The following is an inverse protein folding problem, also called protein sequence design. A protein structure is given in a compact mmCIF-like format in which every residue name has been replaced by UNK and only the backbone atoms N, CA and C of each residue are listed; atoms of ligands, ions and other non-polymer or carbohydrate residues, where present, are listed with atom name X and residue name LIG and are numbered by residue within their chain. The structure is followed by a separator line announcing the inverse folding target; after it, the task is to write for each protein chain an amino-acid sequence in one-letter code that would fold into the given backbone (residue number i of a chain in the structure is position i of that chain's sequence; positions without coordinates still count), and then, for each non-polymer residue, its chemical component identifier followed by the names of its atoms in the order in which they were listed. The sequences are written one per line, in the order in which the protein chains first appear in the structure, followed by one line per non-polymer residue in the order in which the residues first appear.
data_IF_427966238710
#
_entry.id   IF_427966238710
#
_cell.length_a   1.000
_cell.length_b   1.000
_cell.length_c   1.000
_cell.angle_alpha   90.00
_cell.angle_beta   90.00
_cell.angle_gamma   90.00
#
_symmetry.space_group_name_H-M   'P 1'
#
loop_
_entity.id
_entity.type
_entity.pdbx_description
1 polymer ?
#
# COMPACT_ATOMS: atom_id res chain seq x y z
N UNK A 1 59.72 0.01 -15.89
CA UNK A 1 58.15 -0.15 -16.28
C UNK A 1 56.93 0.04 -15.48
N UNK A 2 57.12 0.34 -14.43
CA UNK A 2 57.33 1.51 -13.70
C UNK A 2 55.59 1.39 -13.19
N UNK A 3 55.79 2.79 -11.73
CA UNK A 3 54.65 2.60 -10.86
C UNK A 3 53.87 3.75 -11.16
N UNK A 4 52.52 3.79 -10.84
CA UNK A 4 52.20 5.13 -9.86
C UNK A 4 51.21 5.92 -10.45
N UNK A 5 50.41 6.84 -10.22
CA UNK A 5 48.90 6.97 -10.97
C UNK A 5 48.48 8.41 -11.06
N UNK A 6 47.01 8.94 -10.89
CA UNK A 6 46.60 9.92 -10.64
C UNK A 6 46.43 10.87 -12.10
N UNK A 7 44.67 11.47 -11.99
CA UNK A 7 44.68 12.58 -11.93
C UNK A 7 43.31 12.69 -11.63
N UNK A 8 43.07 13.24 -9.98
CA UNK A 8 41.16 13.76 -9.71
C UNK A 8 41.73 14.97 -10.18
N UNK A 9 41.18 15.58 -10.72
CA UNK A 9 40.83 17.47 -11.02
C UNK A 9 39.47 17.90 -10.30
N UNK A 10 40.34 18.66 -9.93
CA UNK A 10 39.79 19.81 -8.65
C UNK A 10 39.37 20.59 -9.60
N UNK A 11 37.70 21.28 -8.87
CA UNK A 11 37.61 22.20 -9.72
C UNK A 11 36.35 23.22 -7.94
N UNK A 12 37.23 24.16 -7.80
CA UNK A 12 37.03 25.00 -6.64
C UNK A 12 35.80 26.05 -6.93
N UNK A 13 35.37 26.94 -6.17
CA UNK A 13 34.73 27.75 -6.29
C UNK A 13 34.66 28.56 -4.70
N UNK A 14 35.16 29.33 -4.19
CA UNK A 14 35.73 30.16 -2.75
C UNK A 14 34.07 31.26 -2.53
N UNK A 15 33.27 30.59 -1.57
CA UNK A 15 32.36 31.31 -1.00
C UNK A 15 32.98 32.59 0.00
N UNK A 16 32.89 33.72 -0.01
CA UNK A 16 33.15 34.82 0.37
C UNK A 16 32.17 35.39 1.15
N UNK A 17 32.77 35.24 2.81
CA UNK A 17 32.07 35.68 4.23
C UNK A 17 32.08 37.29 3.79
N UNK A 18 30.96 38.10 3.72
CA UNK A 18 30.19 39.75 4.11
C UNK A 18 29.81 39.72 5.13
N UNK A 19 29.96 39.79 6.24
CA UNK A 19 29.48 40.33 7.71
C UNK A 19 29.21 42.03 7.64
N UNK A 20 27.70 41.78 7.56
CA UNK A 20 27.45 43.40 7.82
C UNK A 20 26.63 43.42 8.54
N UNK A 21 27.24 43.90 9.87
CA UNK A 21 26.22 44.38 11.53
C UNK A 21 25.48 45.41 11.07
N UNK A 22 24.33 45.69 10.73
CA UNK A 22 23.43 46.86 11.43
C UNK A 22 22.42 46.67 12.64
N UNK A 23 23.04 47.51 13.61
CA UNK A 23 21.81 47.95 14.38
C UNK A 23 20.63 48.72 14.39
N UNK A 24 19.66 48.97 14.89
CA UNK A 24 18.76 49.66 14.98
C UNK A 24 17.62 49.41 16.28
N UNK A 25 17.93 50.86 17.15
CA UNK A 25 17.28 50.03 18.18
C UNK A 25 15.61 50.68 18.11
N UNK A 26 14.54 49.85 18.71
CA UNK A 26 13.36 50.49 19.45
C UNK A 26 12.02 51.56 18.63
N UNK A 27 11.24 50.38 18.11
CA UNK A 27 9.63 50.32 18.42
C UNK A 27 9.65 49.46 18.82
N UNK A 28 8.75 50.08 20.29
CA UNK A 28 7.82 49.19 21.35
C UNK A 28 6.68 49.41 20.48
N UNK A 29 5.67 48.46 19.93
CA UNK A 29 4.67 48.53 19.52
C UNK A 29 3.61 47.84 20.78
N UNK A 30 3.20 47.82 21.44
CA UNK A 30 2.48 47.26 22.69
C UNK A 30 0.77 46.66 21.83
N UNK A 31 1.20 45.56 21.05
CA UNK A 31 0.70 44.82 21.00
C UNK A 31 -0.32 44.00 22.58
N UNK A 32 -1.41 44.93 22.83
CA UNK A 32 -2.57 44.11 23.64
C UNK A 32 -2.51 42.66 23.18
N UNK A 33 -1.75 41.67 23.42
CA UNK A 33 -2.01 40.47 23.39
C UNK A 33 -3.50 39.73 24.39
N UNK A 34 -4.75 40.24 24.02
CA UNK A 34 -5.35 39.32 24.90
C UNK A 34 -5.31 38.00 24.97
N UNK A 35 -4.29 37.53 25.92
CA UNK A 35 -4.45 36.17 26.05
C UNK A 35 -5.52 35.48 26.28
N UNK A 36 -6.05 34.84 25.51
CA UNK A 36 -7.40 33.86 26.09
C UNK A 36 -6.63 33.32 26.73
N UNK A 37 -7.02 33.51 28.00
CA UNK A 37 -6.67 32.14 29.18
C UNK A 37 -6.97 31.25 28.81
N UNK A 38 -6.50 30.11 28.84
CA UNK A 38 -7.10 28.71 28.67
C UNK A 38 -7.90 28.06 29.57
N UNK A 39 -9.38 28.15 29.51
CA UNK A 39 -10.38 28.01 30.27
C UNK A 39 -9.46 26.45 31.07
N UNK A 40 -9.36 26.73 32.33
CA UNK A 40 -8.68 25.32 33.16
C UNK A 40 -9.71 24.72 33.83
N UNK A 41 -11.05 25.40 34.58
CA UNK A 41 -12.40 24.96 35.15
C UNK A 41 -13.21 25.22 34.32
N UNK A 42 -13.77 23.38 34.72
CA UNK A 42 -15.15 23.06 33.34
C UNK A 42 -16.05 22.65 34.61
N UNK A 43 -17.33 23.22 34.35
CA UNK A 43 -18.35 23.05 35.75
C UNK A 43 -20.15 23.30 34.39
N UNK A 44 -20.93 22.88 34.64
CA UNK A 44 -21.87 22.90 34.54
C UNK A 44 -22.41 24.09 34.05
N UNK A 45 -22.07 25.26 34.47
CA UNK A 45 -22.31 26.76 34.67
C UNK A 45 -21.91 27.47 33.75
N UNK A 46 -20.33 27.31 33.70
CA UNK A 46 -19.31 27.70 32.53
C UNK A 46 -18.98 26.87 30.95
N UNK A 47 -19.61 25.88 30.64
CA UNK A 47 -19.89 25.53 29.18
C UNK A 47 -20.71 25.81 28.65
N UNK A 48 -20.26 26.58 27.33
CA UNK A 48 -20.73 27.19 26.25
C UNK A 48 -20.66 26.11 24.90
N UNK A 49 -21.70 25.20 24.71
CA UNK A 49 -21.48 24.54 23.37
C UNK A 49 -21.12 25.31 22.34
N UNK A 50 -20.29 25.10 21.79
CA UNK A 50 -19.74 25.35 20.15
C UNK A 50 -21.07 25.22 19.27
N UNK A 51 -21.77 26.08 18.51
CA UNK A 51 -22.93 25.72 17.85
C UNK A 51 -22.48 25.37 16.49
N UNK A 52 -21.16 24.78 16.04
CA UNK A 52 -20.23 25.07 14.82
C UNK A 52 -20.39 23.07 14.64
N UNK A 53 -21.20 22.87 14.74
CA UNK A 53 -21.74 21.38 14.27
C UNK A 53 -21.91 21.28 12.74
N UNK A 54 -20.58 20.16 12.58
CA UNK A 54 -20.42 19.76 11.24
C UNK A 54 -21.41 19.05 10.46
N UNK A 55 -22.58 19.21 10.00
CA UNK A 55 -23.41 18.76 9.60
C UNK A 55 -23.06 17.98 8.33
N UNK A 56 -22.43 17.00 8.28
CA UNK A 56 -22.25 16.51 6.46
C UNK A 56 -23.93 16.18 6.28
N UNK A 57 -23.95 17.01 4.76
CA UNK A 57 -25.22 16.37 3.69
C UNK A 57 -24.85 14.99 3.65
N UNK A 58 -25.98 14.10 4.00
CA UNK A 58 -26.05 12.75 3.60
C UNK A 58 -26.00 12.36 2.21
N UNK A 59 -24.76 11.58 2.06
CA UNK A 59 -24.15 11.54 0.37
C UNK A 59 -25.73 10.27 0.17
N UNK A 60 -26.18 10.80 -1.21
CA UNK A 60 -27.13 9.94 -1.35
C UNK A 60 -26.81 8.73 -1.97
N UNK A 61 -27.67 7.79 -1.96
CA UNK A 61 -26.85 6.42 -2.85
C UNK A 61 -27.55 6.85 -4.06
N UNK A 62 -26.59 6.89 -5.30
CA UNK A 62 -26.63 6.89 -6.30
C UNK A 62 -27.48 5.47 -6.92
N UNK A 63 -28.65 5.09 -6.53
CA UNK A 63 -29.27 4.01 -7.20
C UNK A 63 -29.77 4.18 -8.47
N UNK A 64 -28.39 4.47 -9.47
CA UNK A 64 -28.15 4.08 -10.73
C UNK A 64 -27.24 2.72 -10.32
N UNK A 65 -28.00 1.62 -10.26
CA UNK A 65 -27.75 0.07 -10.58
C UNK A 65 -27.88 0.39 -11.84
N UNK A 66 -26.54 0.73 -12.48
CA UNK A 66 -26.67 0.46 -13.77
C UNK A 66 -26.75 -1.07 -14.24
N UNK A 67 -27.53 -1.59 -15.01
CA UNK A 67 -27.49 -2.86 -15.40
C UNK A 67 -26.62 -3.57 -15.18
N UNK A 68 -26.10 -4.34 -14.68
CA UNK A 68 -24.30 -5.05 -14.88
C UNK A 68 -24.78 -5.79 -16.01
N UNK A 69 -23.88 -5.59 -17.23
CA UNK A 69 -23.75 -5.87 -18.43
C UNK A 69 -24.07 -7.58 -18.07
N UNK A 70 -24.64 -8.71 -18.43
CA UNK A 70 -24.95 -9.69 -17.67
C UNK A 70 -23.83 -10.32 -19.11
N UNK A 71 -22.33 -9.71 -19.54
CA UNK A 71 -21.54 -10.62 -19.98
C UNK A 71 -21.29 -12.07 -19.55
N UNK A 72 -21.66 -12.43 -19.96
CA UNK A 72 -21.65 -14.37 -19.50
C UNK A 72 -20.25 -14.20 -19.77
N UNK A 73 -19.31 -14.55 -18.62
CA UNK A 73 -17.83 -14.43 -17.96
C UNK A 73 -17.89 -15.61 -17.87
N UNK A 74 -17.40 -16.69 -18.93
CA UNK A 74 -17.34 -17.94 -18.17
C UNK A 74 -16.11 -18.26 -17.29
N UNK A 75 -16.33 -18.80 -16.09
CA UNK A 75 -15.33 -18.67 -15.31
C UNK A 75 -15.22 -19.94 -15.51
N UNK A 76 -13.60 -20.38 -15.30
CA UNK A 76 -12.90 -21.50 -15.29
C UNK A 76 -12.01 -21.62 -14.19
N UNK A 77 -12.64 -23.32 -13.41
CA UNK A 77 -12.09 -23.92 -12.01
C UNK A 77 -10.76 -24.57 -12.80
N UNK A 78 -9.86 -24.73 -11.89
CA UNK A 78 -8.60 -25.08 -11.80
C UNK A 78 -8.20 -26.20 -10.98
N UNK A 79 -7.87 -26.89 -11.04
CA UNK A 79 -7.18 -27.56 -9.75
C UNK A 79 -5.42 -28.08 -10.02
N UNK A 80 -4.65 -27.72 -9.15
CA UNK A 80 -3.16 -28.08 -9.86
C UNK A 80 -2.37 -28.43 -8.19
N UNK A 81 -1.09 -29.07 -8.12
CA UNK A 81 -0.21 -29.35 -7.37
C UNK A 81 0.35 -28.21 -7.20
N UNK A 82 0.66 -27.92 -5.99
CA UNK A 82 1.78 -27.15 -5.67
C UNK A 82 2.48 -27.51 -4.67
N UNK A 83 3.92 -26.78 -4.24
CA UNK A 83 5.01 -27.70 -3.35
C UNK A 83 5.56 -26.04 -2.26
N UNK A 84 5.34 -26.30 -1.11
CA UNK A 84 5.88 -25.47 -0.08
C UNK A 84 7.32 -26.07 0.62
N UNK A 85 8.17 -25.02 0.74
CA UNK A 85 8.99 -25.76 1.20
C UNK A 85 9.17 -24.37 2.81
N UNK A 86 9.07 -24.91 3.70
CA UNK A 86 9.32 -24.70 4.87
C UNK A 86 10.85 -23.79 5.53
N UNK A 87 10.84 -23.52 6.14
CA UNK A 87 11.73 -23.04 6.94
C UNK A 87 13.30 -23.94 7.39
N UNK A 88 12.60 -24.96 8.09
CA UNK A 88 13.01 -26.08 8.42
C UNK A 88 13.84 -26.79 6.30
N UNK A 89 13.96 -26.53 5.53
CA UNK A 89 13.81 -27.16 4.44
C UNK A 89 13.18 -28.65 4.25
N UNK A 90 11.61 -28.36 4.74
CA UNK A 90 10.57 -29.78 4.83
C UNK A 90 9.49 -29.82 3.57
N UNK A 91 10.01 -30.10 2.45
CA UNK A 91 9.06 -29.93 1.39
C UNK A 91 7.60 -30.93 1.61
N UNK A 92 6.06 -29.85 1.99
CA UNK A 92 4.97 -29.89 1.76
C UNK A 92 4.23 -30.16 0.18
N UNK A 93 3.14 -31.01 -0.69
CA UNK A 93 2.56 -30.73 -1.47
C UNK A 93 1.42 -30.34 -1.43
N UNK A 94 0.31 -29.19 -1.71
CA UNK A 94 -0.90 -29.37 -1.46
C UNK A 94 -1.53 -29.17 -2.85
N UNK A 95 -2.91 -29.10 -2.43
CA UNK A 95 -3.62 -29.03 -3.96
C UNK A 95 -4.31 -27.61 -3.95
N UNK A 96 -4.08 -27.01 -5.05
CA UNK A 96 -4.35 -25.60 -4.93
C UNK A 96 -5.80 -25.57 -6.03
N UNK A 97 -6.84 -25.04 -5.46
CA UNK A 97 -7.67 -25.13 -6.57
C UNK A 97 -7.76 -23.36 -6.62
N UNK A 98 -8.40 -23.11 -8.06
CA UNK A 98 -8.33 -21.41 -8.14
C UNK A 98 -9.62 -21.43 -9.61
N UNK A 99 -10.00 -19.97 -9.64
CA UNK A 99 -10.88 -19.80 -10.25
C UNK A 99 -10.47 -19.00 -11.55
N UNK A 100 -10.68 -18.59 -12.72
CA UNK A 100 -10.28 -17.77 -13.10
C UNK A 100 -11.28 -17.34 -14.37
N UNK A 101 -11.14 -15.83 -15.73
CA UNK A 101 -11.47 -15.67 -16.79
C UNK A 101 -10.40 -16.34 -17.22
N UNK A 102 -10.89 -15.45 -18.69
CA UNK A 102 -10.00 -15.78 -19.93
C UNK A 102 -8.23 -14.80 -19.30
N UNK A 103 -8.98 -13.84 -18.63
CA UNK A 103 -7.66 -12.79 -18.58
C UNK A 103 -7.32 -12.48 -16.33
N UNK A 104 -8.06 -12.69 -16.01
CA UNK A 104 -8.13 -12.52 -14.59
C UNK A 104 -8.22 -13.43 -13.71
N UNK A 105 -7.39 -13.59 -12.88
CA UNK A 105 -7.55 -14.65 -11.86
C UNK A 105 -8.31 -14.26 -10.05
N UNK A 106 -9.45 -15.06 -9.57
CA UNK A 106 -10.13 -14.54 -8.69
C UNK A 106 -9.12 -14.93 -7.64
N UNK A 107 -8.54 -14.30 -7.14
CA UNK A 107 -7.89 -14.30 -5.50
C UNK A 107 -8.47 -14.77 -4.25
N UNK A 108 -9.88 -14.70 -4.11
CA UNK A 108 -10.59 -15.12 -3.35
C UNK A 108 -10.54 -16.98 -3.12
N UNK A 109 -10.76 -17.06 -4.66
CA UNK A 109 -11.09 -18.65 -4.60
C UNK A 109 -9.88 -19.65 -4.10
N UNK A 110 -8.87 -19.07 -4.53
CA UNK A 110 -7.11 -19.84 -4.38
C UNK A 110 -7.03 -20.16 -3.48
N UNK A 111 -6.60 -21.50 -2.92
CA UNK A 111 -6.56 -22.41 -1.91
C UNK A 111 -8.12 -22.40 -0.94
N UNK A 112 -9.45 -22.54 -1.72
CA UNK A 112 -11.02 -22.37 -1.21
C UNK A 112 -11.17 -23.46 -0.82
N UNK A 113 -10.40 -24.63 -1.05
CA UNK A 113 -10.77 -25.91 -1.09
C UNK A 113 -10.06 -26.30 0.53
N UNK A 114 -9.52 -25.56 1.14
CA UNK A 114 -8.90 -25.82 2.47
C UNK A 114 -9.77 -24.41 3.15
N UNK A 115 -10.07 -25.56 4.64
CA UNK A 115 -10.45 -24.57 5.93
C UNK A 115 -9.60 -23.25 5.93
N UNK A 116 -10.42 -22.35 5.60
CA UNK A 116 -9.78 -21.31 6.24
C UNK A 116 -9.42 -20.59 7.26
N UNK A 117 -8.00 -19.97 7.28
CA UNK A 117 -6.86 -19.58 8.72
C UNK A 117 -6.40 -20.98 9.12
N UNK A 118 -6.82 -22.15 8.41
CA UNK A 118 -5.56 -23.58 8.54
C UNK A 118 -4.24 -23.10 8.18
N UNK A 119 -3.45 -23.95 8.85
CA UNK A 119 -2.01 -24.15 8.60
C UNK A 119 -1.98 -24.82 6.54
N UNK A 120 -2.56 -25.66 6.27
CA UNK A 120 -2.79 -26.09 4.78
C UNK A 120 -3.00 -24.98 4.16
N UNK A 121 -3.92 -24.18 4.06
CA UNK A 121 -4.91 -23.02 3.73
C UNK A 121 -3.73 -21.77 3.17
N UNK A 122 -3.07 -21.61 4.58
CA UNK A 122 -1.97 -20.57 4.30
C UNK A 122 -0.81 -21.00 3.55
N UNK A 123 -0.03 -22.35 3.68
CA UNK A 123 0.81 -23.04 3.22
C UNK A 123 0.57 -22.93 1.42
N UNK A 124 -0.94 -23.20 1.34
CA UNK A 124 -1.27 -23.76 0.01
C UNK A 124 -1.17 -22.60 -1.00
N UNK A 125 -2.03 -21.20 -0.29
CA UNK A 125 -0.99 -19.75 -0.41
C UNK A 125 -0.03 -19.24 -1.15
N UNK A 126 0.66 -19.51 -0.18
CA UNK A 126 2.32 -19.15 0.01
C UNK A 126 2.92 -20.45 -1.27
N UNK A 127 2.86 -21.54 -1.58
CA UNK A 127 2.94 -22.71 -2.88
C UNK A 127 2.29 -21.71 -3.72
N UNK A 128 0.45 -21.19 -3.70
CA UNK A 128 0.25 -20.28 -4.72
C UNK A 128 1.21 -19.62 -5.79
N UNK A 129 1.50 -18.92 -4.28
CA UNK A 129 2.22 -17.43 -5.11
C UNK A 129 3.44 -17.89 -5.92
N UNK A 130 4.57 -18.62 -5.12
CA UNK A 130 5.52 -19.10 -5.45
C UNK A 130 5.15 -19.94 -7.81
N UNK A 131 4.51 -20.97 -7.21
CA UNK A 131 3.32 -21.07 -8.67
C UNK A 131 3.69 -19.97 -10.08
N UNK A 132 2.39 -19.20 -9.57
CA UNK A 132 1.97 -18.40 -10.66
C UNK A 132 3.36 -17.27 -10.86
N UNK A 133 4.23 -17.26 -10.02
CA UNK A 133 5.94 -16.83 -10.07
C UNK A 133 6.58 -18.14 -11.67
N UNK A 134 5.91 -19.15 -11.21
CA UNK A 134 6.69 -19.88 -12.18
C UNK A 134 6.23 -20.15 -13.51
N UNK A 135 4.88 -19.47 -13.57
CA UNK A 135 3.92 -19.86 -14.50
C UNK A 135 3.91 -18.54 -15.51
N UNK A 136 4.35 -17.68 -14.86
CA UNK A 136 4.35 -15.79 -15.57
C UNK A 136 4.97 -15.81 -16.56
N UNK A 137 4.85 -16.12 -17.62
CA UNK A 137 5.20 -15.18 -19.12
C UNK A 137 4.68 -14.20 -19.77
N UNK A 138 5.35 -13.26 -20.43
CA UNK A 138 4.65 -12.03 -20.71
C UNK A 138 4.02 -12.10 -22.28
N UNK A 139 4.54 -13.91 -22.72
CA UNK A 139 3.99 -13.77 -24.17
C UNK A 139 2.32 -14.38 -24.25
N UNK A 140 2.13 -14.61 -23.51
CA UNK A 140 0.26 -15.33 -23.54
C UNK A 140 -0.60 -14.43 -22.61
N UNK A 141 -1.47 -14.53 -23.49
CA UNK A 141 -2.88 -13.93 -22.15
C UNK A 141 -2.94 -14.53 -20.47
N UNK A 142 -2.73 -16.19 -20.50
CA UNK A 142 -2.71 -16.53 -19.22
C UNK A 142 -1.56 -16.71 -18.61
N UNK A 143 0.01 -15.94 -19.35
CA UNK A 143 1.00 -16.15 -18.60
C UNK A 143 1.08 -14.74 -18.04
N UNK A 144 0.57 -13.29 -18.93
CA UNK A 144 0.19 -12.43 -18.21
C UNK A 144 -1.05 -12.10 -17.26
N UNK A 145 -1.55 -13.05 -17.06
CA UNK A 145 -2.74 -13.34 -15.59
C UNK A 145 -1.94 -13.88 -14.40
N UNK A 146 -1.07 -14.63 -14.80
CA UNK A 146 0.03 -15.49 -13.87
C UNK A 146 0.75 -14.83 -13.63
N UNK A 147 1.43 -13.38 -13.68
CA UNK A 147 2.56 -12.06 -13.98
C UNK A 147 2.16 -11.54 -12.78
N UNK A 148 0.29 -10.89 -13.06
CA UNK A 148 -0.46 -10.24 -12.40
C UNK A 148 -0.78 -10.85 -11.21
N UNK A 149 -1.52 -12.11 -10.86
CA UNK A 149 -0.95 -13.28 -10.04
C UNK A 149 -0.29 -12.68 -8.73
N UNK A 150 1.15 -13.08 -9.30
CA UNK A 150 2.34 -13.26 -8.57
C UNK A 150 2.78 -11.48 -8.40
N UNK A 151 2.24 -10.85 -8.57
CA UNK A 151 2.49 -9.26 -8.01
C UNK A 151 1.72 -9.50 -7.13
N UNK A 152 0.23 -9.60 -7.17
CA UNK A 152 -1.19 -8.90 -6.97
C UNK A 152 -1.50 -9.48 -5.60
N UNK A 153 -1.41 -10.94 -5.73
CA UNK A 153 -1.82 -11.97 -4.94
C UNK A 153 -1.14 -11.67 -3.17
N UNK A 154 -1.64 -11.65 -2.56
CA UNK A 154 -1.00 -11.67 -1.51
C UNK A 154 -1.76 -12.79 -0.11
N UNK A 155 -0.60 -13.84 0.18
CA UNK A 155 -0.69 -15.09 0.84
C UNK A 155 -1.10 -15.23 2.17
#
# INVERSE_FOLDING_TARGET
MDAHPDRFAAQGIRILLLWLLTAAPGLSAVSSETSSQRQTDFSDRNYTPNRQINVSKPVRPTTARAAASTDNRVIQSNMEKVKWVDARGVETQYQMYYEHDSNTLDFASVCSNHRKGSIDYRNCRKAARQWFGGKCNGGSTPGRMYCHARNAFRP
#
